data_IF_117615444222
#
_entry.id   IF_117615444222
#
_cell.length_a   1.000
_cell.length_b   1.000
_cell.length_c   1.000
_cell.angle_alpha   90.00
_cell.angle_beta   90.00
_cell.angle_gamma   90.00
#
_symmetry.space_group_name_H-M   'P 1'
#
loop_
_entity.id
_entity.type
_entity.pdbx_description
1 polymer ?
#
# COMPACT_ATOMS: atom_id res chain seq x y z
N UNK A 1 -18.21 6.61 10.32
CA UNK A 1 -17.35 5.34 9.61
C UNK A 1 -18.34 4.59 8.16
N UNK A 2 -18.91 4.32 8.26
CA UNK A 2 -19.83 2.90 7.58
C UNK A 2 -20.18 4.10 5.91
N UNK A 3 -20.53 5.41 6.80
CA UNK A 3 -21.13 6.07 5.67
C UNK A 3 -20.17 7.00 4.43
N UNK A 4 -18.61 6.51 5.16
CA UNK A 4 -17.14 7.02 4.17
C UNK A 4 -17.40 5.93 3.54
N UNK A 5 -17.06 4.56 3.78
CA UNK A 5 -16.95 3.16 2.94
C UNK A 5 -17.92 3.04 2.04
N UNK A 6 -19.20 2.94 1.97
CA UNK A 6 -20.27 3.16 1.48
C UNK A 6 -20.46 4.32 -0.04
N UNK A 7 -19.98 5.30 0.46
CA UNK A 7 -19.83 6.59 -0.54
C UNK A 7 -18.33 6.20 -1.75
N UNK A 8 -17.44 5.37 -1.01
CA UNK A 8 -15.97 5.26 -1.89
C UNK A 8 -16.10 3.89 -2.85
N UNK A 9 -17.06 3.28 -2.11
CA UNK A 9 -17.82 2.10 -2.92
C UNK A 9 -18.86 2.58 -3.69
N UNK A 10 -19.56 4.00 -3.82
CA UNK A 10 -20.66 4.13 -4.59
C UNK A 10 -19.62 4.72 -5.63
N UNK A 11 -19.14 5.29 -5.47
CA UNK A 11 -17.87 6.26 -6.27
C UNK A 11 -17.13 5.15 -7.29
N UNK A 12 -16.27 4.76 -6.84
CA UNK A 12 -15.37 3.17 -7.23
C UNK A 12 -16.29 2.73 -8.57
N UNK A 13 -17.36 2.11 -7.89
CA UNK A 13 -18.79 1.57 -9.00
C UNK A 13 -19.20 2.75 -10.37
N UNK A 14 -19.57 4.00 -10.27
CA UNK A 14 -19.15 5.00 -11.05
C UNK A 14 -18.06 5.13 -12.11
N UNK A 15 -17.04 4.88 -11.62
CA UNK A 15 -15.83 5.46 -12.45
C UNK A 15 -15.10 3.88 -13.10
N UNK A 16 -16.02 2.81 -12.59
CA UNK A 16 -15.42 1.64 -13.59
C UNK A 16 -16.45 0.84 -14.01
N UNK A 17 -17.45 1.77 -14.40
CA UNK A 17 -18.66 1.48 -15.29
C UNK A 17 -19.44 0.45 -14.78
N UNK A 18 -19.90 0.49 -13.60
CA UNK A 18 -20.70 -0.41 -13.24
C UNK A 18 -19.96 -2.01 -12.77
N UNK A 19 -18.64 -2.02 -13.15
CA UNK A 19 -18.05 -3.45 -12.61
C UNK A 19 -17.25 -3.09 -10.90
N UNK A 20 -17.75 -4.28 -10.46
CA UNK A 20 -17.38 -4.30 -9.30
C UNK A 20 -15.79 -4.72 -9.19
N UNK A 21 -14.90 -3.69 -8.66
CA UNK A 21 -13.31 -3.86 -8.16
C UNK A 21 -12.78 -5.24 -7.69
N UNK A 22 -12.02 -5.99 -8.11
CA UNK A 22 -11.49 -7.60 -7.72
C UNK A 22 -10.09 -7.45 -7.15
N UNK A 23 -9.54 -7.62 -6.00
CA UNK A 23 -8.57 -8.32 -5.78
C UNK A 23 -7.22 -8.32 -7.12
N UNK A 24 -7.76 -8.67 -8.06
CA UNK A 24 -6.68 -8.60 -9.20
C UNK A 24 -6.58 -7.22 -10.29
N UNK A 25 -7.77 -6.63 -9.60
CA UNK A 25 -7.69 -5.23 -10.12
C UNK A 25 -7.03 -4.00 -9.55
N UNK A 26 -6.97 -4.56 -8.00
CA UNK A 26 -6.38 -3.67 -7.32
C UNK A 26 -4.73 -4.19 -7.21
N UNK A 27 -4.56 -5.26 -7.54
CA UNK A 27 -2.90 -5.91 -7.56
C UNK A 27 -2.31 -5.43 -8.96
N UNK A 28 -2.81 -5.49 -10.14
CA UNK A 28 -2.90 -4.77 -11.27
C UNK A 28 -2.82 -3.40 -11.16
N UNK A 29 -3.47 -2.44 -10.79
CA UNK A 29 -3.43 -1.23 -10.62
C UNK A 29 -2.25 -0.82 -9.48
N UNK A 30 -1.78 -1.30 -8.77
CA UNK A 30 -0.73 -1.11 -7.57
C UNK A 30 0.60 -1.28 -8.38
N UNK A 31 0.97 -2.39 -9.20
CA UNK A 31 2.50 -3.19 -10.20
C UNK A 31 2.14 -1.33 -10.87
N UNK A 32 1.08 -1.65 -11.87
CA UNK A 32 1.18 -0.40 -12.91
C UNK A 32 1.75 1.08 -12.18
N UNK A 33 0.42 1.07 -11.13
CA UNK A 33 1.53 2.51 -10.71
C UNK A 33 2.58 2.85 -10.19
N UNK A 34 2.99 1.82 -9.65
CA UNK A 34 4.93 1.76 -8.91
C UNK A 34 5.81 1.17 -10.53
N UNK A 35 5.46 0.58 -11.45
CA UNK A 35 6.36 0.74 -12.72
C UNK A 35 6.20 2.28 -13.48
N UNK A 36 4.96 2.54 -13.40
CA UNK A 36 5.09 3.96 -13.88
C UNK A 36 5.95 5.14 -13.49
N UNK A 37 6.61 4.91 -12.43
CA UNK A 37 7.75 6.07 -11.70
C UNK A 37 8.99 5.67 -12.00
N UNK A 38 9.45 4.20 -12.89
CA UNK A 38 10.50 3.48 -13.27
C UNK A 38 11.24 2.03 -12.44
N UNK A 39 10.58 2.88 -11.25
CA UNK A 39 10.59 0.99 -10.07
C UNK A 39 10.08 -0.35 -10.75
N UNK A 40 11.12 -1.01 -10.44
CA UNK A 40 11.17 -2.35 -11.00
C UNK A 40 10.43 -3.18 -10.05
N UNK A 41 10.46 -3.16 -8.61
CA UNK A 41 9.06 -3.74 -7.58
C UNK A 41 8.04 -4.22 -8.18
N UNK A 42 7.54 -5.41 -7.23
CA UNK A 42 6.12 -6.04 -8.52
C UNK A 42 5.92 -6.65 -7.03
N UNK A 43 4.45 -6.96 -6.95
CA UNK A 43 3.89 -7.92 -6.08
C UNK A 43 3.14 -8.88 -7.16
N UNK A 44 3.14 -10.30 -6.64
CA UNK A 44 2.10 -11.82 -7.26
C UNK A 44 1.40 -11.53 -6.87
N UNK A 45 0.86 -11.92 -5.56
CA UNK A 45 0.14 -11.77 -4.75
C UNK A 45 -0.23 -10.62 -3.71
N UNK A 46 -1.49 -10.43 -2.93
CA UNK A 46 -1.19 -9.86 -1.46
C UNK A 46 -0.57 -10.90 -0.34
N UNK A 47 0.20 -12.19 -0.59
CA UNK A 47 0.45 -12.89 -0.03
C UNK A 47 2.07 -12.72 0.16
N UNK A 48 2.92 -11.99 -1.15
CA UNK A 48 3.89 -11.99 -0.93
C UNK A 48 4.60 -11.81 -0.49
N UNK A 49 5.40 -12.19 0.59
CA UNK A 49 6.49 -11.94 1.53
C UNK A 49 7.60 -11.23 1.37
N UNK A 50 7.50 -10.82 -0.36
CA UNK A 50 8.32 -9.68 -0.26
C UNK A 50 7.85 -8.36 0.10
N UNK A 51 6.22 -8.44 0.57
CA UNK A 51 5.57 -7.38 1.35
C UNK A 51 6.51 -7.02 2.79
N UNK A 52 6.46 -7.74 2.80
CA UNK A 52 6.97 -7.80 4.94
C UNK A 52 8.70 -6.78 5.10
N UNK A 53 8.93 -6.62 4.01
CA UNK A 53 10.15 -5.75 3.59
C UNK A 53 9.46 -3.92 4.05
N UNK A 54 8.07 -3.69 3.75
CA UNK A 54 7.82 -2.11 2.99
C UNK A 54 7.91 -1.87 2.33
N UNK A 55 9.13 -2.33 1.00
CA UNK A 55 9.93 -1.28 -0.08
C UNK A 55 8.63 -1.10 -0.89
N UNK A 56 7.72 -2.12 -1.37
CA UNK A 56 6.89 -1.28 -2.49
C UNK A 56 5.62 -0.93 -2.11
N UNK A 57 5.30 -1.29 -1.08
CA UNK A 57 4.39 -0.38 -0.21
C UNK A 57 4.83 1.37 0.14
N UNK A 58 6.15 1.43 0.31
CA UNK A 58 6.51 2.66 0.65
C UNK A 58 6.85 2.94 -1.24
N UNK A 59 6.83 2.62 -2.26
CA UNK A 59 7.05 2.81 -3.38
C UNK A 59 5.76 3.00 -3.75
N UNK A 60 5.05 2.78 -3.38
CA UNK A 60 3.22 2.66 -4.02
C UNK A 60 2.79 4.05 -3.52
N UNK A 61 3.06 4.63 -2.33
CA UNK A 61 3.10 5.52 -1.63
C UNK A 61 3.67 6.73 -2.11
N UNK A 62 4.97 6.63 -2.45
CA UNK A 62 5.21 7.91 -2.81
C UNK A 62 5.08 8.21 -4.95
N UNK A 63 4.50 6.92 -5.27
CA UNK A 63 3.91 6.60 -6.88
C UNK A 63 2.69 7.57 -6.81
N UNK A 64 1.65 7.24 -5.97
CA UNK A 64 0.53 7.79 -5.38
C UNK A 64 0.99 9.47 -5.41
N UNK A 65 1.43 9.78 -4.63
CA UNK A 65 2.39 11.29 -3.88
C UNK A 65 3.88 11.56 -3.51
N UNK A 66 4.49 11.76 -4.44
CA UNK A 66 6.10 11.97 -4.67
C UNK A 66 6.50 12.48 -3.72
N UNK A 67 5.79 13.29 -2.75
CA UNK A 67 6.53 14.05 -1.76
C UNK A 67 5.85 13.85 -0.03
N UNK A 68 5.59 12.24 -0.14
CA UNK A 68 5.27 12.26 1.56
C UNK A 68 6.20 11.03 2.12
N UNK A 69 7.08 10.47 1.11
CA UNK A 69 8.11 9.83 1.61
C UNK A 69 9.41 10.28 1.60
N UNK A 70 10.14 10.26 2.77
CA UNK A 70 11.46 10.66 2.83
C UNK A 70 12.07 9.24 3.07
N UNK A 71 13.08 8.93 1.71
CA UNK A 71 13.84 7.87 1.74
C UNK A 71 15.14 7.91 2.53
N UNK A 72 15.19 8.94 2.92
CA UNK A 72 16.38 8.82 4.12
C UNK A 72 15.86 8.18 5.79
N UNK A 73 14.85 7.71 5.95
CA UNK A 73 14.12 7.12 7.01
C UNK A 73 13.94 5.34 6.58
N UNK A 74 13.91 5.43 5.12
CA UNK A 74 13.42 4.24 4.48
C UNK A 74 14.82 3.07 4.94
N UNK A 75 14.81 1.84 5.12
CA UNK A 75 15.41 0.48 5.46
C UNK A 75 15.60 -0.36 4.48
N UNK A 76 16.50 -0.97 4.47
CA UNK A 76 16.57 -2.06 3.17
C UNK A 76 15.07 -3.46 3.83
N UNK A 77 14.65 -3.37 5.26
CA UNK A 77 14.02 -4.39 5.42
C UNK A 77 14.39 -5.76 5.30
N UNK A 78 15.34 -5.81 5.58
CA UNK A 78 16.17 -7.32 5.82
C UNK A 78 15.62 -7.98 7.15
N UNK A 79 15.84 -7.41 8.06
CA UNK A 79 15.98 -7.65 9.39
C UNK A 79 14.62 -7.26 9.96
N UNK A 80 13.66 -7.82 10.99
CA UNK A 80 12.89 -7.75 11.90
C UNK A 80 12.64 -6.42 12.24
N UNK A 81 13.23 -6.02 12.92
CA UNK A 81 13.85 -4.47 13.37
C UNK A 81 13.60 -2.77 12.13
N UNK A 82 13.80 -3.94 11.03
CA UNK A 82 14.46 -2.66 9.38
C UNK A 82 12.65 -2.88 8.91
N UNK A 83 11.87 -3.95 8.85
CA UNK A 83 10.82 -4.31 8.44
C UNK A 83 9.91 -3.48 9.81
N UNK A 84 10.05 -3.61 10.86
CA UNK A 84 9.45 -2.96 12.13
C UNK A 84 9.47 -1.28 11.70
N UNK A 85 10.65 -1.28 11.43
CA UNK A 85 10.60 0.31 11.03
C UNK A 85 9.60 0.52 10.04
N UNK A 86 9.87 0.28 9.07
CA UNK A 86 9.40 0.25 7.43
C UNK A 86 7.91 0.56 7.39
N UNK A 87 7.03 -0.34 8.20
CA UNK A 87 5.93 -0.87 8.48
C UNK A 87 5.23 0.36 9.60
N UNK A 88 5.97 0.77 10.29
CA UNK A 88 5.64 1.82 11.29
C UNK A 88 5.38 2.90 10.70
N UNK A 89 6.40 3.24 9.71
CA UNK A 89 6.23 4.30 8.71
C UNK A 89 5.82 4.51 7.71
N UNK A 90 5.01 3.50 6.89
CA UNK A 90 4.06 3.18 5.92
C UNK A 90 2.59 3.46 6.51
N UNK A 91 2.60 2.69 7.53
CA UNK A 91 1.13 3.78 8.39
C UNK A 91 1.33 5.07 8.58
N UNK A 92 2.48 5.75 9.08
CA UNK A 92 2.16 7.05 9.47
C UNK A 92 2.00 7.70 7.96
N UNK A 93 2.64 7.47 6.94
CA UNK A 93 2.46 8.30 5.74
C UNK A 93 1.05 7.93 5.17
N UNK A 94 0.73 6.88 5.54
CA UNK A 94 -0.78 6.42 4.61
C UNK A 94 -1.75 7.04 5.46
N UNK A 95 -1.95 7.34 6.58
CA UNK A 95 -2.74 7.93 7.42
C UNK A 95 -2.33 9.75 7.32
N UNK A 96 -1.20 10.20 6.66
CA UNK A 96 -1.13 11.77 6.48
C UNK A 96 -1.81 11.37 4.93
N UNK A 97 -1.50 10.62 4.38
CA UNK A 97 -2.56 10.98 3.27
C UNK A 97 -4.19 10.90 2.65
N UNK A 98 -4.43 10.77 3.89
CA UNK A 98 -6.03 10.53 4.23
C UNK A 98 -6.10 9.13 4.59
N UNK A 99 -5.88 8.28 4.28
CA UNK A 99 -5.96 6.59 4.76
C UNK A 99 -6.69 6.47 6.13
N UNK A 100 -8.08 5.59 6.05
CA UNK A 100 -8.80 4.80 7.40
C UNK A 100 -8.14 3.97 7.30
N UNK A 101 -7.00 3.67 8.01
CA UNK A 101 -6.19 2.64 8.10
C UNK A 101 -6.36 1.80 9.71
N UNK A 102 -6.47 0.56 9.97
CA UNK A 102 -6.93 0.07 11.23
C UNK A 102 -5.30 -1.43 11.75
N UNK A 103 -4.58 -0.71 10.78
CA UNK A 103 -3.37 -2.20 10.57
C UNK A 103 -2.43 -1.54 11.33
N UNK A 104 -1.75 -2.53 12.21
CA UNK A 104 -0.70 -2.86 13.15
C UNK A 104 0.73 -2.73 12.34
N UNK A 105 1.82 -2.79 12.80
CA UNK A 105 3.04 -2.69 12.32
C UNK A 105 2.98 -4.00 11.86
N UNK A 106 2.59 -4.76 12.79
CA UNK A 106 3.18 -6.40 12.81
C UNK A 106 2.56 -7.38 11.67
N UNK A 107 1.14 -6.38 11.17
CA UNK A 107 -0.03 -6.81 9.99
C UNK A 107 0.88 -6.90 8.58
N UNK A 108 1.56 -5.76 8.30
CA UNK A 108 2.53 -5.43 7.51
C UNK A 108 3.35 -6.81 7.54
N UNK A 109 4.30 -6.46 8.50
CA UNK A 109 5.50 -7.76 8.79
C UNK A 109 5.32 -9.18 8.53
N UNK A 110 4.05 -9.20 8.93
CA UNK A 110 3.50 -10.75 8.86
C UNK A 110 2.65 -11.14 7.40
N UNK A 111 2.83 -10.32 6.85
CA UNK A 111 1.70 -10.57 5.29
C UNK A 111 0.39 -10.73 5.86
N UNK A 112 -0.01 -10.02 6.87
CA UNK A 112 -1.54 -10.38 7.33
C UNK A 112 -2.27 -10.04 5.92
N UNK A 113 -3.20 -10.80 5.37
CA UNK A 113 -4.13 -10.66 4.37
C UNK A 113 -6.02 -9.89 4.65
N UNK A 114 -5.61 -9.56 5.94
CA UNK A 114 -7.61 -9.72 6.84
C UNK A 114 -6.84 -8.65 8.25
#
# INVERSE_FOLDING_TARGET
MRFNILQLLKNLRSHSQGKEMTDADILKWANKKVKSTGRASHMDSFKDKSLSSGIFILELLSAVEPRVVNWNLVTKGESDDEKKLNATYIISVARKLGCSIFLLPEDVMEVNQR
#
